data_IF_116045446565
#
_entry.id   IF_116045446565
#
_cell.length_a   1.000
_cell.length_b   1.000
_cell.length_c   1.000
_cell.angle_alpha   90.00
_cell.angle_beta   90.00
_cell.angle_gamma   90.00
#
_symmetry.space_group_name_H-M   'P 1'
#
loop_
_entity.id
_entity.type
_entity.pdbx_description
1 polymer ?
#
# COMPACT_ATOMS: atom_id res chain seq x y z
N UNK A 1 -9.41 -14.83 4.19
CA UNK A 1 -9.53 -14.29 4.09
C UNK A 1 -9.12 -13.17 5.30
N UNK A 2 -8.16 -12.54 5.28
CA UNK A 2 -7.83 -11.90 6.71
C UNK A 2 -6.72 -10.83 5.89
N UNK A 3 -7.07 -9.51 6.86
CA UNK A 3 -6.34 -8.44 6.64
C UNK A 3 -4.84 -8.60 7.24
N UNK A 4 -3.79 -8.29 6.37
CA UNK A 4 -2.01 -8.26 6.83
C UNK A 4 -1.87 -6.99 6.78
N UNK A 5 -1.30 -6.28 7.56
CA UNK A 5 -0.52 -4.72 8.02
C UNK A 5 0.82 -4.92 8.14
N UNK A 6 1.70 -3.85 7.86
CA UNK A 6 3.27 -3.60 7.66
C UNK A 6 3.02 -2.19 7.48
N UNK A 7 4.32 -1.59 8.12
CA UNK A 7 5.13 -0.29 8.47
C UNK A 7 5.98 -0.32 6.94
N UNK A 8 6.44 -1.47 6.43
CA UNK A 8 7.56 -1.32 4.78
C UNK A 8 6.48 -1.21 3.78
N UNK A 9 6.61 -0.45 3.32
CA UNK A 9 6.13 -0.27 1.67
C UNK A 9 6.89 -1.31 0.67
N UNK A 10 7.98 -2.10 0.54
CA UNK A 10 8.76 -2.70 0.32
C UNK A 10 7.78 -3.94 0.25
N UNK A 11 7.64 -4.54 1.28
CA UNK A 11 6.84 -5.64 1.94
C UNK A 11 6.00 -5.31 1.06
N UNK A 12 4.52 -4.66 1.57
CA UNK A 12 3.47 -3.87 1.02
C UNK A 12 3.42 -4.31 -1.11
N UNK A 13 4.36 -3.08 -1.09
CA UNK A 13 4.68 -3.17 -2.45
C UNK A 13 4.51 -4.71 -3.36
N UNK A 14 5.06 -5.50 -3.05
CA UNK A 14 5.39 -7.28 -3.11
C UNK A 14 4.49 -7.41 -3.25
N UNK A 15 3.40 -7.64 -2.59
CA UNK A 15 1.94 -8.15 -2.36
C UNK A 15 1.13 -7.53 -3.32
N UNK A 16 0.84 -6.28 -3.38
CA UNK A 16 -0.30 -5.17 -3.89
C UNK A 16 0.04 -4.98 -5.31
N UNK A 17 1.45 -4.87 -5.51
CA UNK A 17 1.61 -4.63 -7.04
C UNK A 17 0.56 -5.15 -8.23
N UNK A 18 0.06 -6.36 -8.00
CA UNK A 18 -0.40 -6.81 -9.39
C UNK A 18 -1.95 -6.62 -9.39
N UNK A 19 -2.73 -6.09 -8.12
CA UNK A 19 -3.72 -5.22 -7.64
C UNK A 19 -3.80 -4.24 -8.60
N UNK A 20 -2.60 -3.14 -7.99
CA UNK A 20 -2.66 -1.38 -8.19
C UNK A 20 -2.29 -1.74 -9.82
N UNK A 21 -1.58 -2.07 -10.36
CA UNK A 21 -1.07 -2.09 -11.83
C UNK A 21 -1.77 -3.05 -12.82
N UNK A 22 -3.31 -3.57 -12.65
CA UNK A 22 -4.16 -3.63 -13.15
C UNK A 22 -4.80 -2.70 -13.50
N UNK A 23 -5.07 -1.58 -12.99
CA UNK A 23 -6.03 -0.41 -13.34
C UNK A 23 -4.90 1.13 -13.06
N UNK A 24 -3.87 0.92 -13.31
CA UNK A 24 -2.82 2.29 -13.10
C UNK A 24 -3.77 3.43 -12.91
N UNK A 25 -4.79 3.69 -13.67
CA UNK A 25 -5.61 5.27 -13.65
C UNK A 25 -6.58 5.24 -12.35
N UNK A 26 -7.23 3.99 -12.22
CA UNK A 26 -8.32 4.12 -11.03
C UNK A 26 -7.39 4.06 -9.88
N UNK A 27 -6.43 3.37 -9.67
CA UNK A 27 -5.24 3.31 -8.44
C UNK A 27 -3.99 4.14 -8.67
N UNK A 28 -4.41 5.46 -9.41
CA UNK A 28 -2.72 6.65 -9.47
C UNK A 28 -2.55 7.31 -8.05
N UNK A 29 -3.81 7.44 -7.22
CA UNK A 29 -3.21 7.47 -6.13
C UNK A 29 -2.30 6.98 -4.69
N UNK A 30 -3.16 5.70 -4.62
CA UNK A 30 -2.37 4.78 -4.26
C UNK A 30 -0.98 4.64 -4.95
N UNK A 31 -0.72 4.66 -6.29
CA UNK A 31 0.88 4.26 -6.98
C UNK A 31 1.71 5.26 -6.33
N UNK A 32 1.09 6.70 -6.47
CA UNK A 32 1.91 7.98 -5.94
C UNK A 32 1.91 8.16 -4.86
N UNK A 33 1.23 7.86 -4.02
CA UNK A 33 1.89 7.47 -2.20
C UNK A 33 2.57 6.69 -1.86
N UNK A 34 2.77 5.53 -2.25
CA UNK A 34 3.55 4.34 -1.99
C UNK A 34 4.89 4.32 -2.89
N UNK A 35 4.82 5.36 -3.77
CA UNK A 35 6.16 5.52 -5.05
C UNK A 35 6.96 7.25 -4.02
N UNK A 36 6.15 7.56 -3.50
CA UNK A 36 6.96 8.59 -2.49
C UNK A 36 7.33 7.81 -1.00
N UNK A 37 6.57 7.26 -1.01
CA UNK A 37 6.79 6.43 0.53
C UNK A 37 8.18 5.46 0.12
N UNK A 38 8.51 5.13 -0.48
CA UNK A 38 9.39 4.24 -1.27
C UNK A 38 10.72 4.94 -1.48
N UNK A 39 10.54 6.05 -1.74
CA UNK A 39 11.54 7.17 -2.56
C UNK A 39 11.54 7.95 -0.90
N UNK A 40 11.08 7.41 0.26
CA UNK A 40 11.46 7.67 1.12
C UNK A 40 10.88 9.15 2.36
N UNK A 41 9.41 9.57 1.18
CA UNK A 41 8.64 10.59 2.08
C UNK A 41 8.01 9.92 3.13
N UNK A 42 8.53 10.83 4.04
CA UNK A 42 7.38 10.74 5.50
C UNK A 42 6.58 12.27 5.15
N UNK A 43 5.27 11.49 6.19
CA UNK A 43 4.14 12.57 6.23
C UNK A 43 3.75 12.54 7.63
N UNK A 44 4.28 12.23 8.87
CA UNK A 44 4.55 12.51 9.82
C UNK A 44 5.98 11.48 10.71
N UNK A 45 6.10 11.82 12.26
CA UNK A 45 7.36 11.44 12.54
C UNK A 45 6.41 9.90 12.98
N UNK A 46 5.14 9.36 13.18
CA UNK A 46 4.35 8.30 13.18
C UNK A 46 4.53 6.97 11.49
N UNK A 47 4.83 6.40 11.98
CA UNK A 47 5.14 4.97 10.79
C UNK A 47 3.70 4.99 9.94
N UNK A 48 3.63 5.11 8.59
CA UNK A 48 2.74 4.86 8.03
C UNK A 48 2.15 3.81 8.13
N UNK A 49 0.95 3.15 7.80
CA UNK A 49 0.17 1.87 7.84
C UNK A 49 -0.44 1.31 6.38
N UNK A 50 0.49 0.11 5.86
CA UNK A 50 -0.08 -0.15 4.82
C UNK A 50 -0.68 -1.79 5.17
N UNK A 51 -1.63 -2.19 3.97
CA UNK A 51 -2.43 -3.26 4.37
C UNK A 51 -3.12 -3.99 3.16
N UNK A 52 -3.29 -5.69 3.34
CA UNK A 52 -4.14 -5.96 2.07
C UNK A 52 -4.80 -6.98 2.80
N UNK A 53 -6.11 -6.92 1.61
CA UNK A 53 -6.48 -8.15 2.14
C UNK A 53 -6.30 -9.30 0.74
N UNK A 54 -6.38 -10.57 1.51
CA UNK A 54 -6.24 -11.77 0.59
C UNK A 54 -7.36 -12.97 0.57
N UNK A 55 -8.04 -13.18 -0.64
CA UNK A 55 -9.04 -13.85 -0.88
C UNK A 55 -8.41 -15.30 -1.49
N UNK A 56 -7.90 -15.73 -0.88
CA UNK A 56 -7.67 -17.41 -1.82
C UNK A 56 -6.01 -16.69 -1.73
N UNK A 57 -5.32 -17.27 -2.92
CA UNK A 57 -4.01 -17.07 -3.45
C UNK A 57 -4.07 -15.22 -4.22
N UNK A 58 -4.85 -14.53 -4.42
CA UNK A 58 -5.18 -13.32 -4.71
C UNK A 58 -5.32 -12.36 -3.69
N UNK A 59 -4.60 -11.13 -3.89
CA UNK A 59 -4.88 -10.11 -3.05
C UNK A 59 -6.05 -9.40 -4.23
N UNK A 60 -6.83 -9.19 -3.16
CA UNK A 60 -8.51 -8.27 -4.09
C UNK A 60 -8.41 -7.11 -3.01
N UNK A 61 -8.05 -6.56 -2.37
CA UNK A 61 -7.95 -5.34 -1.15
C UNK A 61 -6.86 -4.61 -1.22
N UNK A 62 -6.45 -3.36 -1.18
CA UNK A 62 -5.21 -2.50 -0.78
C UNK A 62 -5.54 -1.48 -0.43
N UNK A 63 -5.11 -1.06 1.13
CA UNK A 63 -5.29 0.11 1.80
C UNK A 63 -3.70 0.53 2.36
N UNK A 64 -3.72 1.58 2.23
CA UNK A 64 -2.48 2.98 2.88
C UNK A 64 -3.48 3.77 3.89
N UNK A 65 -2.29 4.33 5.00
CA UNK A 65 -2.97 5.49 5.88
C UNK A 65 -1.38 6.10 5.73
N UNK A 66 -1.57 7.30 5.52
CA UNK A 66 -0.42 8.05 6.02
C UNK A 66 -1.22 9.03 7.34
N UNK A 67 -0.22 8.89 8.45
CA UNK A 67 -0.62 9.75 9.88
C UNK A 67 -0.58 11.21 9.80
N UNK A 68 -1.97 11.85 10.78
CA UNK A 68 -1.95 13.20 10.34
C UNK A 68 -0.94 13.56 11.15
N UNK A 69 -0.85 15.45 11.12
CA UNK A 69 0.30 16.03 11.96
C UNK A 69 0.33 16.27 13.06
#
# INVERSE_FOLDING_TARGET
>A
MAWEFTDDVTVYLERVWPLLAAHPVDNTLALTVVEAARAGQRWSDEPMLFGWYQQGSQVSGAVLQTPPY
#
